data_IF_356198240094
#
_entry.id   IF_356198240094
#
_cell.length_a   1.000
_cell.length_b   1.000
_cell.length_c   1.000
_cell.angle_alpha   90.00
_cell.angle_beta   90.00
_cell.angle_gamma   90.00
#
_symmetry.space_group_name_H-M   'P 1'
#
loop_
_entity.id
_entity.type
_entity.pdbx_description
1 polymer ?
#
# COMPACT_ATOMS: atom_id res chain seq x y z
N UNK A 1 -20.64 -11.08 23.00
CA UNK A 1 -21.54 -10.49 21.46
C UNK A 1 -21.66 -8.84 21.78
N UNK A 2 -20.99 -8.27 20.75
CA UNK A 2 -21.10 -6.88 20.33
C UNK A 2 -22.24 -6.44 19.58
N UNK A 3 -23.26 -5.37 20.55
CA UNK A 3 -24.21 -4.92 19.82
C UNK A 3 -23.80 -4.39 18.77
N UNK A 4 -24.37 -4.92 17.41
CA UNK A 4 -23.75 -3.74 16.05
C UNK A 4 -23.38 -2.69 16.21
N UNK A 5 -22.15 -1.98 15.32
CA UNK A 5 -21.75 -0.85 15.49
C UNK A 5 -22.54 -0.02 14.42
N UNK A 6 -23.93 0.93 14.80
CA UNK A 6 -24.20 1.55 13.57
C UNK A 6 -24.28 2.92 13.53
N UNK A 7 -23.20 3.39 12.24
CA UNK A 7 -22.91 4.56 11.95
C UNK A 7 -23.88 5.36 11.83
N UNK A 8 -24.18 7.10 12.44
CA UNK A 8 -25.36 7.55 12.29
C UNK A 8 -24.37 8.70 11.62
N UNK A 9 -25.63 8.16 10.59
CA UNK A 9 -25.72 9.04 9.02
C UNK A 9 -25.42 10.85 9.03
N UNK A 10 -25.92 11.27 10.17
CA UNK A 10 -26.25 12.60 10.36
C UNK A 10 -25.17 13.12 11.19
N UNK A 11 -24.19 12.85 11.76
CA UNK A 11 -23.03 12.67 12.61
C UNK A 11 -22.13 12.54 11.29
N UNK A 12 -22.21 11.60 10.91
CA UNK A 12 -21.16 11.85 9.38
C UNK A 12 -20.82 12.80 8.27
N UNK A 13 -22.43 13.67 8.28
CA UNK A 13 -22.78 14.22 7.15
C UNK A 13 -22.36 15.82 7.97
N UNK A 14 -22.46 15.83 9.31
CA UNK A 14 -22.08 16.77 10.20
C UNK A 14 -20.73 16.79 10.66
N UNK A 15 -20.19 15.49 10.18
CA UNK A 15 -18.21 15.63 10.39
C UNK A 15 -17.50 15.84 9.21
N UNK A 16 -18.25 15.77 8.03
CA UNK A 16 -18.18 15.78 6.33
C UNK A 16 -17.98 17.48 6.30
N UNK A 17 -19.22 18.35 6.83
CA UNK A 17 -19.59 19.56 6.91
C UNK A 17 -18.56 20.03 7.86
N UNK A 18 -17.97 20.12 9.12
CA UNK A 18 -17.35 20.70 10.11
C UNK A 18 -15.88 20.46 9.32
N UNK A 19 -15.43 19.25 9.07
CA UNK A 19 -13.95 19.00 8.07
C UNK A 19 -13.93 19.71 6.54
N UNK A 20 -14.97 20.54 5.61
CA UNK A 20 -15.24 21.11 4.99
C UNK A 20 -15.18 22.50 5.20
N UNK A 21 -15.95 22.86 6.14
CA UNK A 21 -15.93 24.18 7.24
C UNK A 21 -14.49 24.56 7.66
N UNK A 22 -13.47 23.72 8.14
CA UNK A 22 -12.64 23.87 8.91
C UNK A 22 -11.72 23.93 7.60
N UNK A 23 -11.42 23.16 6.46
CA UNK A 23 -11.04 23.67 5.39
C UNK A 23 -11.06 24.75 5.17
N UNK A 24 -12.46 25.03 4.93
CA UNK A 24 -12.63 26.49 4.05
C UNK A 24 -12.28 27.67 5.18
N UNK A 25 -12.14 27.56 6.54
CA UNK A 25 -11.70 28.66 7.57
C UNK A 25 -9.85 28.68 7.54
N UNK A 26 -9.65 27.26 7.23
CA UNK A 26 -7.76 27.24 6.84
C UNK A 26 -7.63 28.18 6.14
N UNK A 27 -8.41 28.18 4.84
CA UNK A 27 -7.68 28.59 3.63
C UNK A 27 -8.28 30.10 4.00
N UNK A 28 -9.55 30.45 4.87
CA UNK A 28 -9.82 31.88 4.90
C UNK A 28 -8.58 32.33 5.68
N UNK A 29 -8.19 31.80 6.88
CA UNK A 29 -7.00 31.95 7.78
C UNK A 29 -5.68 32.28 6.71
N UNK A 30 -5.41 31.53 6.05
CA UNK A 30 -3.94 31.88 4.79
C UNK A 30 -4.34 32.67 4.13
N UNK A 31 -5.72 33.45 3.78
CA UNK A 31 -5.67 34.23 2.59
C UNK A 31 -5.64 35.59 3.29
N UNK A 32 -6.23 35.20 4.92
CA UNK A 32 -5.98 36.72 5.64
C UNK A 32 -4.63 36.71 6.44
N UNK A 33 -4.35 35.71 6.31
CA UNK A 33 -2.57 35.78 7.21
C UNK A 33 -1.72 36.19 6.03
N UNK A 34 -1.54 35.55 4.94
CA UNK A 34 -1.22 36.49 3.54
C UNK A 34 -1.44 38.18 3.45
N UNK A 35 -2.59 38.93 3.59
CA UNK A 35 -3.38 39.43 3.14
C UNK A 35 -2.95 40.88 4.34
N UNK A 36 -2.67 40.14 5.81
CA UNK A 36 -2.32 40.64 6.87
C UNK A 36 -0.72 40.71 6.55
N UNK A 37 0.17 39.86 6.28
CA UNK A 37 1.67 39.89 5.94
C UNK A 37 2.25 41.13 4.81
N UNK A 38 1.05 40.69 3.82
CA UNK A 38 1.76 41.33 2.34
C UNK A 38 1.41 42.93 2.45
N UNK A 39 3.01 43.24 2.94
CA UNK A 39 3.32 45.13 3.32
C UNK A 39 3.45 45.26 4.58
N UNK A 40 3.36 44.28 5.81
CA UNK A 40 3.43 44.58 6.94
C UNK A 40 5.15 44.27 7.58
N UNK A 41 5.59 43.33 6.95
CA UNK A 41 7.00 43.23 7.34
C UNK A 41 7.92 43.45 6.41
N UNK A 42 7.35 45.09 5.88
CA UNK A 42 8.24 45.79 5.16
C UNK A 42 8.75 46.66 6.06
N UNK A 43 10.15 46.33 6.46
CA UNK A 43 11.02 47.93 7.69
C UNK A 43 11.62 48.30 6.20
N UNK A 44 11.53 49.11 6.18
CA UNK A 44 12.04 50.58 5.43
C UNK A 44 13.45 50.45 5.62
N UNK A 45 14.54 49.72 5.18
CA UNK A 45 15.72 50.23 5.65
C UNK A 45 16.43 48.64 5.22
N UNK A 46 18.32 49.11 5.37
CA UNK A 46 18.93 47.32 5.05
C UNK A 46 18.12 46.16 6.15
N UNK A 47 18.16 46.57 7.59
CA UNK A 47 17.60 45.72 8.33
C UNK A 47 16.35 44.61 7.61
N UNK A 48 15.88 45.97 7.60
CA UNK A 48 13.87 45.26 7.14
C UNK A 48 14.18 44.18 5.86
N UNK A 49 14.69 44.80 4.88
CA UNK A 49 15.59 44.05 3.75
C UNK A 49 15.70 42.07 4.35
N UNK A 50 16.56 42.25 5.67
CA UNK A 50 17.42 41.32 6.01
C UNK A 50 15.82 40.26 6.39
N UNK A 51 15.07 40.97 7.16
CA UNK A 51 14.11 40.27 8.04
C UNK A 51 13.32 39.56 6.97
N UNK A 52 12.86 40.49 5.65
CA UNK A 52 11.87 40.02 4.38
C UNK A 52 12.46 38.75 4.24
N UNK A 53 13.99 38.92 3.86
CA UNK A 53 14.44 37.79 3.22
C UNK A 53 14.57 36.61 4.31
N UNK A 54 14.96 36.87 5.48
CA UNK A 54 14.74 35.19 6.24
C UNK A 54 13.46 34.88 6.71
N UNK A 55 12.32 35.47 6.97
CA UNK A 55 11.09 35.24 7.61
C UNK A 55 10.05 34.81 6.52
N UNK A 56 10.45 35.45 5.43
CA UNK A 56 8.83 35.31 4.34
C UNK A 56 9.09 33.81 3.56
N UNK A 57 10.64 33.28 3.16
CA UNK A 57 10.24 32.09 3.01
C UNK A 57 9.43 31.38 3.96
N UNK A 58 9.80 31.18 5.06
CA UNK A 58 8.99 30.51 5.92
C UNK A 58 7.55 30.63 6.47
N UNK A 59 6.90 32.01 6.33
CA UNK A 59 5.63 32.62 6.31
C UNK A 59 5.01 32.10 4.55
N UNK A 60 5.49 31.90 3.18
CA UNK A 60 5.46 31.92 2.40
C UNK A 60 4.99 30.02 2.36
N UNK A 61 5.91 29.23 3.19
CA UNK A 61 5.77 28.04 2.97
C UNK A 61 4.55 27.29 3.80
N UNK A 62 4.51 28.11 5.10
CA UNK A 62 3.27 27.98 6.16
C UNK A 62 1.51 28.50 5.30
N UNK A 63 1.85 29.59 4.67
CA UNK A 63 0.51 29.84 4.29
C UNK A 63 0.16 29.28 2.93
N UNK A 64 1.24 29.16 1.80
CA UNK A 64 0.93 28.12 0.71
C UNK A 64 0.62 26.92 1.02
N UNK A 65 1.95 26.23 1.72
CA UNK A 65 2.07 24.47 1.22
C UNK A 65 1.67 23.95 2.52
N UNK A 66 2.05 24.33 3.53
CA UNK A 66 1.09 23.92 4.85
C UNK A 66 -0.13 23.61 4.76
N UNK A 67 -0.74 25.22 4.40
CA UNK A 67 -2.40 25.35 4.85
C UNK A 67 -3.40 24.85 3.57
N UNK A 68 -2.40 24.20 2.31
CA UNK A 68 -2.90 23.65 1.05
C UNK A 68 -2.45 22.42 1.81
N UNK A 69 -2.21 21.96 1.93
CA UNK A 69 -1.65 20.33 2.35
C UNK A 69 -2.88 20.23 3.88
N UNK A 70 -2.90 20.95 4.64
CA UNK A 70 -4.12 20.86 5.47
C UNK A 70 -5.54 20.73 4.93
N UNK A 71 -5.88 22.26 4.22
CA UNK A 71 -6.99 22.40 4.02
C UNK A 71 -7.19 20.76 2.05
N UNK A 72 -6.14 20.54 2.49
CA UNK A 72 -6.23 19.08 1.22
C UNK A 72 -6.68 17.98 1.94
N UNK A 73 -5.65 17.59 2.96
CA UNK A 73 -6.10 16.48 3.93
C UNK A 73 -7.40 16.80 4.48
N UNK A 74 -8.07 18.06 4.78
CA UNK A 74 -9.78 18.22 5.25
C UNK A 74 -10.42 17.86 4.26
N UNK A 75 -10.29 18.25 3.30
CA UNK A 75 -11.11 18.05 1.94
C UNK A 75 -11.16 16.37 1.83
N UNK A 76 -10.12 15.60 1.79
CA UNK A 76 -9.81 14.26 1.10
C UNK A 76 -10.35 13.45 2.43
N UNK A 77 -10.07 14.46 3.87
CA UNK A 77 -11.43 13.50 4.99
C UNK A 77 -12.93 13.94 4.85
N UNK A 78 -13.10 14.88 4.53
CA UNK A 78 -14.48 15.34 4.04
C UNK A 78 -15.08 14.74 2.82
N UNK A 79 -14.60 14.50 1.84
CA UNK A 79 -14.45 13.43 0.59
C UNK A 79 -14.62 12.41 1.36
N UNK A 80 -13.91 11.46 1.72
CA UNK A 80 -13.62 10.04 2.46
C UNK A 80 -14.99 9.57 3.28
N UNK A 81 -15.35 11.11 4.36
CA UNK A 81 -16.70 10.92 4.80
C UNK A 81 -17.84 11.20 4.28
N UNK A 82 -17.67 12.10 3.12
CA UNK A 82 -18.83 11.76 1.79
C UNK A 82 -19.50 11.17 1.04
N UNK A 83 -17.85 9.99 0.55
CA UNK A 83 -17.77 8.65 0.05
C UNK A 83 -18.26 7.20 0.64
N UNK A 84 -17.77 7.48 2.49
CA UNK A 84 -18.11 7.07 3.27
C UNK A 84 -19.97 6.59 3.64
N UNK A 85 -20.45 8.56 3.63
CA UNK A 85 -21.81 8.74 3.54
C UNK A 85 -22.58 7.83 2.36
N UNK A 86 -22.36 8.43 1.21
CA UNK A 86 -22.54 7.52 0.41
C UNK A 86 -22.57 6.22 -0.22
N UNK A 87 -21.50 5.49 0.26
CA UNK A 87 -21.55 3.89 0.29
C UNK A 87 -22.15 3.43 1.61
N UNK A 88 -22.63 4.32 2.54
CA UNK A 88 -23.54 3.86 4.08
C UNK A 88 -25.21 4.10 2.99
N UNK A 89 -25.57 5.32 2.19
CA UNK A 89 -26.49 5.64 1.57
C UNK A 89 -27.00 4.91 0.55
N UNK A 90 -26.71 3.70 -0.36
CA UNK A 90 -25.91 2.84 -1.13
C UNK A 90 -25.74 1.26 -0.51
N UNK A 91 -25.59 1.38 0.95
CA UNK A 91 -25.59 0.22 1.47
C UNK A 91 -26.97 0.05 2.19
N UNK A 92 -27.19 0.41 3.59
CA UNK A 92 -28.79 0.87 3.26
C UNK A 92 -29.76 1.00 1.75
N UNK A 93 -29.07 1.83 1.78
CA UNK A 93 -29.75 1.71 -0.21
C UNK A 93 -28.97 0.33 -0.80
N UNK A 94 -28.40 -0.64 -0.31
CA UNK A 94 -28.74 -2.21 -0.56
C UNK A 94 -29.60 -3.20 0.20
N UNK A 95 -29.88 -2.59 1.32
CA UNK A 95 -31.37 -3.24 2.31
C UNK A 95 -32.14 -3.66 1.59
N UNK A 96 -32.82 -2.17 1.17
CA UNK A 96 -34.75 -1.74 0.63
C UNK A 96 -34.81 -2.34 -0.34
N UNK A 97 -34.46 -2.49 -1.22
CA UNK A 97 -34.79 -3.29 -3.04
C UNK A 97 -34.63 -5.05 -2.10
N UNK A 98 -33.77 -5.24 -1.24
CA UNK A 98 -33.72 -6.44 -0.75
C UNK A 98 -34.40 -7.15 0.26
N UNK A 99 -35.60 -6.13 0.76
CA UNK A 99 -36.78 -6.63 1.48
C UNK A 99 -37.87 -6.05 0.67
N UNK A 100 -38.23 -5.57 -0.20
CA UNK A 100 -38.98 -5.17 -1.18
C UNK A 100 -39.07 -6.07 -2.58
N UNK A 101 -38.59 -6.99 -2.69
CA UNK A 101 -38.46 -8.18 -3.36
C UNK A 101 -38.76 -9.26 -2.81
N UNK A 102 -38.55 -9.66 -1.57
CA UNK A 102 -38.42 -10.83 -1.15
C UNK A 102 -40.00 -10.73 -0.15
N UNK A 103 -41.04 -11.38 -0.35
CA UNK A 103 -42.22 -10.98 1.00
C UNK A 103 -42.28 -11.30 1.90
N UNK A 104 -41.13 -10.63 3.11
CA UNK A 104 -41.11 -10.82 4.39
C UNK A 104 -41.41 -9.71 5.15
N UNK A 105 -42.43 -9.75 6.02
CA UNK A 105 -43.00 -8.49 6.40
C UNK A 105 -42.12 -7.48 7.57
N UNK A 106 -41.86 -6.37 6.47
CA UNK A 106 -41.00 -4.96 7.34
C UNK A 106 -41.78 -4.75 8.36
N UNK A 107 -42.84 -5.16 8.83
CA UNK A 107 -43.77 -4.66 10.29
C UNK A 107 -43.05 -5.37 11.51
N UNK A 108 -42.76 -6.22 10.89
CA UNK A 108 -42.03 -7.25 12.13
C UNK A 108 -40.71 -6.40 12.63
N UNK A 109 -40.18 -5.34 12.18
CA UNK A 109 -38.83 -4.98 12.08
C UNK A 109 -38.70 -3.32 12.16
N UNK A 110 -40.40 -3.07 12.14
CA UNK A 110 -40.34 -1.56 12.46
C UNK A 110 -40.32 -0.10 11.63
N UNK A 111 -39.92 -0.83 10.61
CA UNK A 111 -39.74 -0.40 9.19
C UNK A 111 -41.01 0.32 8.46
N UNK A 112 -41.58 1.52 8.69
CA UNK A 112 -42.68 2.12 8.13
C UNK A 112 -42.49 2.51 6.78
N UNK A 113 -43.11 2.18 5.28
CA UNK A 113 -42.91 2.98 4.24
C UNK A 113 -41.24 3.79 3.79
N UNK A 114 -41.10 3.61 3.03
CA UNK A 114 -42.05 2.38 1.68
C UNK A 114 -41.69 3.73 0.38
N UNK A 115 -41.16 4.96 0.31
CA UNK A 115 -41.89 5.82 -0.63
C UNK A 115 -41.71 5.36 -2.13
N UNK A 116 -42.51 5.74 -3.18
CA UNK A 116 -42.92 4.82 -4.75
C UNK A 116 -41.12 5.18 -5.63
N UNK A 117 -40.77 4.62 -6.01
CA UNK A 117 -39.48 4.66 -6.60
C UNK A 117 -38.43 4.26 -5.90
N UNK A 118 -38.06 4.88 -4.46
CA UNK A 118 -37.09 4.12 -3.79
C UNK A 118 -36.76 2.79 -4.04
N UNK A 119 -35.62 2.37 -4.86
CA UNK A 119 -34.83 0.88 -4.88
C UNK A 119 -32.98 1.29 -5.11
N UNK A 120 -32.74 -0.02 -4.52
CA UNK A 120 -31.38 -0.08 -3.53
C UNK A 120 -30.21 -0.99 -3.81
N UNK A 121 -28.97 -1.25 -4.48
CA UNK A 121 -28.66 -2.72 -4.96
C UNK A 121 -28.04 -3.50 -4.45
N UNK A 122 -29.19 -4.59 -4.51
CA UNK A 122 -29.08 -6.22 -3.68
C UNK A 122 -27.63 -6.78 -3.88
N UNK A 123 -27.24 -7.82 -2.88
CA UNK A 123 -26.38 -8.22 -2.58
C UNK A 123 -24.77 -8.36 -3.48
N UNK A 124 -25.57 -9.25 -4.60
CA UNK A 124 -24.85 -8.99 -5.80
C UNK A 124 -23.93 -7.91 -6.41
N UNK A 125 -24.54 -6.86 -6.66
CA UNK A 125 -24.49 -5.64 -6.92
C UNK A 125 -23.89 -5.23 -5.82
N UNK A 126 -24.02 -4.94 -4.91
CA UNK A 126 -23.06 -4.12 -3.67
C UNK A 126 -21.59 -5.34 -3.50
N UNK A 127 -21.85 -6.70 -4.04
CA UNK A 127 -20.43 -7.32 -4.28
C UNK A 127 -19.62 -6.81 -5.48
N UNK A 128 -19.96 -6.98 -6.40
CA UNK A 128 -19.16 -5.48 -7.79
C UNK A 128 -19.02 -4.42 -7.26
N UNK A 129 -19.70 -3.24 -6.56
CA UNK A 129 -19.55 -1.98 -6.59
C UNK A 129 -17.97 -2.56 -5.16
N UNK A 130 -17.89 -3.24 -4.30
CA UNK A 130 -16.66 -3.33 -3.89
C UNK A 130 -15.76 -3.28 -4.54
N UNK A 131 -15.47 -4.94 -5.69
CA UNK A 131 -14.58 -5.39 -6.04
C UNK A 131 -14.39 -4.71 -7.12
N UNK A 132 -14.95 -3.92 -7.45
CA UNK A 132 -14.66 -2.58 -8.99
C UNK A 132 -13.85 -1.57 -7.66
N UNK A 133 -13.92 -1.16 -6.66
CA UNK A 133 -13.32 -0.38 -5.52
C UNK A 133 -12.06 -0.39 -5.87
N UNK A 134 -11.78 -1.99 -5.14
CA UNK A 134 -11.04 -2.78 -4.77
C UNK A 134 -9.91 -2.46 -6.40
N UNK A 135 -10.42 -2.96 -7.09
CA UNK A 135 -10.00 -2.76 -8.07
C UNK A 135 -9.26 -1.70 -8.84
N UNK A 136 -10.24 -0.64 -9.13
CA UNK A 136 -9.72 0.56 -9.36
C UNK A 136 -8.68 1.13 -8.14
N UNK A 137 -8.50 0.80 -7.41
CA UNK A 137 -7.40 1.52 -6.14
C UNK A 137 -6.42 0.58 -6.31
N UNK A 138 -6.13 -0.76 -6.80
CA UNK A 138 -5.19 -1.39 -7.28
C UNK A 138 -4.78 -1.32 -8.66
N UNK A 139 -5.29 -0.38 -9.55
CA UNK A 139 -5.04 0.54 -10.51
C UNK A 139 -4.10 1.80 -10.32
N UNK A 140 -4.71 2.23 -9.31
CA UNK A 140 -4.19 3.35 -8.75
C UNK A 140 -2.65 3.48 -7.94
N UNK A 141 -2.44 2.07 -7.24
CA UNK A 141 -1.19 1.73 -6.37
C UNK A 141 -0.47 1.09 -7.75
N UNK A 142 -0.75 0.57 -8.86
CA UNK A 142 0.67 0.54 -9.95
C UNK A 142 0.82 1.52 -10.08
N UNK A 143 0.79 2.79 -10.36
CA UNK A 143 0.76 3.90 -11.03
C UNK A 143 1.96 4.92 -9.84
N UNK A 144 2.00 3.83 -8.62
CA UNK A 144 3.03 5.18 -7.99
C UNK A 144 3.61 4.43 -7.81
N UNK A 145 4.42 3.14 -7.99
CA UNK A 145 5.57 2.41 -8.11
C UNK A 145 5.92 0.97 -8.00
N UNK A 146 6.60 0.38 -7.91
CA UNK A 146 6.75 -0.96 -8.20
C UNK A 146 6.00 -1.79 -7.36
N UNK A 147 5.45 -1.43 -6.20
CA UNK A 147 4.77 -2.63 -5.51
C UNK A 147 3.85 -3.40 -6.02
N UNK A 148 2.87 -2.92 -6.65
CA UNK A 148 1.89 -3.93 -7.33
C UNK A 148 2.59 -4.77 -8.39
N UNK A 149 3.47 -4.60 -9.35
CA UNK A 149 4.03 -5.59 -10.37
C UNK A 149 5.06 -5.82 -9.69
N UNK A 150 5.77 -6.10 -8.19
CA UNK A 150 6.74 -6.68 -7.85
C UNK A 150 6.27 -7.80 -6.29
N UNK A 151 4.70 -7.21 -5.91
CA UNK A 151 4.60 -8.07 -5.16
C UNK A 151 2.99 -8.30 -4.82
N UNK A 152 2.32 -7.80 -5.92
CA UNK A 152 0.77 -8.65 -6.26
C UNK A 152 0.34 -9.29 -7.32
N UNK A 153 0.72 -8.03 -8.86
CA UNK A 153 0.69 -8.86 -10.06
C UNK A 153 1.98 -9.96 -10.54
N UNK A 154 2.41 -10.70 -9.70
CA UNK A 154 3.46 -11.17 -10.20
C UNK A 154 2.73 -13.17 -10.19
N UNK A 155 3.56 -13.70 -11.26
CA UNK A 155 3.21 -15.31 -11.09
C UNK A 155 4.66 -15.96 -10.16
N UNK A 156 4.11 -17.26 -10.10
CA UNK A 156 5.12 -17.67 -9.16
C UNK A 156 6.16 -18.21 -9.64
N UNK A 157 6.58 -17.99 -10.96
CA UNK A 157 7.34 -18.60 -11.78
C UNK A 157 8.21 -17.20 -11.73
N UNK A 158 7.76 -15.23 -11.77
CA UNK A 158 8.20 -14.07 -11.64
C UNK A 158 9.12 -14.23 -10.16
N UNK A 159 8.53 -14.88 -9.10
CA UNK A 159 8.87 -14.95 -7.67
C UNK A 159 9.75 -16.12 -7.54
N UNK A 160 9.90 -17.01 -8.45
CA UNK A 160 11.03 -18.13 -8.60
C UNK A 160 12.64 -16.96 -9.05
N UNK A 161 12.41 -17.02 -10.58
CA UNK A 161 13.10 -16.12 -11.08
C UNK A 161 13.74 -14.64 -10.64
N UNK A 162 13.03 -14.17 -9.80
CA UNK A 162 13.51 -12.95 -8.82
C UNK A 162 14.27 -13.89 -7.91
N UNK A 163 14.56 -15.10 -7.43
CA UNK A 163 15.63 -15.46 -6.53
C UNK A 163 16.67 -15.70 -7.43
N UNK A 164 16.95 -16.08 -8.39
CA UNK A 164 17.80 -15.89 -9.64
C UNK A 164 18.66 -17.53 -9.04
N UNK A 165 20.11 -17.77 -9.35
CA UNK A 165 20.53 -18.95 -9.50
C UNK A 165 21.38 -19.27 -8.55
N UNK A 166 21.64 -19.90 -8.09
CA UNK A 166 22.15 -20.25 -6.95
C UNK A 166 23.56 -20.58 -7.18
N UNK A 167 24.88 -19.38 -6.87
CA UNK A 167 25.93 -18.88 -7.09
C UNK A 167 26.88 -20.59 -6.19
N UNK A 168 27.57 -21.11 -7.33
CA UNK A 168 28.62 -22.31 -7.15
C UNK A 168 30.23 -21.94 -6.84
N UNK A 169 30.52 -22.09 -5.59
CA UNK A 169 32.00 -21.37 -5.16
C UNK A 169 33.12 -22.69 -5.21
N UNK A 170 34.46 -22.50 -4.59
CA UNK A 170 35.20 -23.54 -4.92
C UNK A 170 35.76 -23.62 -6.44
N UNK A 171 36.37 -25.05 -6.57
CA UNK A 171 37.56 -25.18 -7.71
C UNK A 171 36.66 -26.02 -8.14
N UNK A 172 36.64 -26.36 -10.07
CA UNK A 172 35.38 -27.04 -10.57
C UNK A 172 35.48 -28.41 -10.44
N UNK A 173 35.89 -28.89 -9.95
CA UNK A 173 35.71 -30.39 -9.31
C UNK A 173 34.90 -30.77 -8.17
N UNK A 174 35.05 -29.75 -7.20
CA UNK A 174 34.66 -29.70 -5.93
C UNK A 174 34.02 -28.61 -5.53
N UNK A 175 32.15 -27.93 -6.70
CA UNK A 175 31.94 -27.07 -6.13
C UNK A 175 31.14 -26.93 -5.23
N UNK A 176 30.44 -26.11 -3.81
CA UNK A 176 29.80 -26.09 -3.07
C UNK A 176 28.73 -24.75 -3.26
N UNK A 177 27.69 -24.89 -3.11
CA UNK A 177 26.59 -23.90 -2.63
C UNK A 177 27.23 -22.80 -1.94
N UNK A 178 26.95 -21.14 -2.85
CA UNK A 178 27.63 -20.15 -1.74
C UNK A 178 26.39 -19.83 -0.77
N UNK A 179 26.74 -20.27 0.57
CA UNK A 179 25.97 -19.64 1.55
C UNK A 179 26.14 -17.88 2.22
N UNK A 180 24.92 -17.30 2.23
CA UNK A 180 25.12 -16.03 3.02
C UNK A 180 25.63 -16.37 4.56
N UNK A 181 26.56 -15.62 4.61
CA UNK A 181 27.53 -16.34 6.48
C UNK A 181 26.62 -15.64 7.85
N UNK A 182 25.51 -14.81 7.34
CA UNK A 182 24.69 -14.11 8.46
C UNK A 182 23.57 -14.72 8.83
N UNK A 183 22.94 -16.12 7.27
CA UNK A 183 21.32 -16.02 7.22
C UNK A 183 21.40 -17.70 6.56
N UNK A 184 22.71 -17.87 6.54
CA UNK A 184 22.87 -19.23 6.03
C UNK A 184 22.05 -19.89 4.82
N UNK A 185 20.95 -18.90 4.36
CA UNK A 185 20.50 -18.77 3.01
C UNK A 185 21.65 -19.17 1.30
N UNK A 186 21.03 -19.40 0.73
CA UNK A 186 21.57 -19.76 -0.56
C UNK A 186 21.73 -18.33 -1.33
N UNK A 187 23.46 -18.07 -1.71
CA UNK A 187 23.68 -16.81 -2.41
C UNK A 187 23.32 -17.32 -3.70
N UNK A 188 22.89 -16.46 -4.17
CA UNK A 188 22.43 -16.18 -5.88
C UNK A 188 22.55 -15.12 -6.61
N UNK A 189 23.23 -15.12 -8.10
CA UNK A 189 22.98 -14.02 -9.09
C UNK A 189 21.65 -14.38 -10.40
N UNK A 190 21.80 -13.59 -11.17
CA UNK A 190 21.29 -13.15 -12.34
C UNK A 190 19.25 -13.34 -12.09
N UNK A 191 19.25 -12.76 -10.90
CA UNK A 191 17.62 -11.80 -10.98
C UNK A 191 17.32 -11.48 -11.73
N UNK A 192 16.03 -11.58 -11.71
CA UNK A 192 14.98 -11.40 -12.86
C UNK A 192 13.98 -10.16 -12.04
N UNK A 193 13.98 -9.07 -12.50
CA UNK A 193 13.08 -8.15 -12.30
C UNK A 193 11.50 -8.53 -12.39
N UNK A 194 10.44 -8.43 -11.43
CA UNK A 194 9.14 -9.25 -11.89
C UNK A 194 8.70 -8.13 -12.62
N UNK A 195 9.17 -6.87 -12.70
CA UNK A 195 8.40 -5.88 -13.71
C UNK A 195 8.76 -5.99 -15.20
N UNK A 196 9.47 -7.39 -15.71
CA UNK A 196 9.97 -7.41 -17.28
C UNK A 196 8.92 -8.34 -17.38
N UNK A 197 8.06 -8.82 -16.60
CA UNK A 197 6.87 -9.86 -17.05
C UNK A 197 6.89 -11.14 -16.55
N UNK A 198 6.23 -12.25 -17.09
CA UNK A 198 6.51 -13.36 -16.77
C UNK A 198 7.25 -13.87 -18.36
N UNK A 199 8.03 -15.08 -17.86
CA UNK A 199 8.65 -15.86 -19.51
C UNK A 199 7.91 -15.77 -20.46
N UNK A 200 7.75 -15.60 -21.71
CA UNK A 200 6.88 -15.85 -22.91
C UNK A 200 6.33 -14.28 -23.16
N UNK A 201 6.71 -13.46 -22.52
CA UNK A 201 5.92 -11.63 -22.54
C UNK A 201 6.29 -11.22 -23.59
N UNK A 202 5.96 -10.46 -24.70
CA UNK A 202 6.26 -9.90 -25.99
C UNK A 202 7.36 -8.52 -25.40
N UNK A 203 8.42 -8.27 -25.45
CA UNK A 203 9.25 -7.49 -25.24
C UNK A 203 9.73 -7.31 -24.39
N UNK A 204 9.99 -8.66 -23.24
CA UNK A 204 10.35 -9.02 -22.30
C UNK A 204 12.05 -9.11 -22.71
N UNK A 205 13.06 -8.44 -21.86
CA UNK A 205 14.53 -8.47 -21.89
C UNK A 205 15.27 -9.96 -22.18
N UNK A 206 16.29 -9.99 -22.79
CA UNK A 206 16.99 -11.21 -23.09
C UNK A 206 18.26 -10.89 -22.08
N UNK A 207 18.94 -12.02 -21.40
CA UNK A 207 20.39 -11.59 -20.93
C UNK A 207 21.25 -11.15 -21.84
N UNK A 208 21.52 -10.46 -21.08
CA UNK A 208 22.17 -9.97 -19.72
C UNK A 208 21.57 -8.95 -19.51
N UNK A 209 20.19 -8.19 -20.25
CA UNK A 209 19.58 -7.08 -19.54
C UNK A 209 18.45 -7.45 -19.03
N UNK A 210 17.92 -8.49 -19.04
CA UNK A 210 17.08 -9.20 -17.95
C UNK A 210 17.25 -9.55 -16.65
N UNK A 211 18.89 -9.31 -15.98
CA UNK A 211 18.92 -9.20 -14.87
C UNK A 211 19.38 -7.99 -14.45
N UNK A 212 19.14 -6.78 -15.09
CA UNK A 212 18.88 -5.88 -14.55
C UNK A 212 17.34 -5.06 -13.79
N UNK A 213 17.43 -4.18 -12.84
CA UNK A 213 16.38 -3.47 -12.52
C UNK A 213 15.15 -2.65 -13.80
N UNK A 214 14.30 -2.85 -13.72
CA UNK A 214 13.38 -2.76 -15.08
C UNK A 214 12.89 -0.82 -15.00
N UNK A 215 13.07 -0.52 -14.04
CA UNK A 215 13.16 0.63 -13.82
C UNK A 215 14.37 2.04 -13.82
N UNK A 216 15.28 0.71 -13.18
CA UNK A 216 16.91 1.36 -13.84
C UNK A 216 17.59 1.13 -14.99
N UNK A 217 17.36 -0.13 -15.42
CA UNK A 217 18.16 -0.44 -16.04
C UNK A 217 19.87 -0.62 -15.65
N UNK A 218 20.57 -0.58 -16.78
CA UNK A 218 21.89 -0.89 -16.63
C UNK A 218 22.84 0.05 -16.08
N UNK A 219 24.10 -0.15 -14.82
CA UNK A 219 24.40 -1.17 -14.67
C UNK A 219 23.76 -1.83 -12.95
N UNK A 220 22.49 -1.26 -13.09
CA UNK A 220 21.98 -1.57 -11.84
C UNK A 220 21.03 -2.92 -11.55
N UNK A 221 21.82 -4.05 -11.52
CA UNK A 221 21.44 -5.19 -11.01
C UNK A 221 20.32 -5.90 -10.55
N UNK A 222 18.98 -6.33 -10.78
CA UNK A 222 17.74 -6.58 -9.62
C UNK A 222 18.51 -7.19 -8.10
N UNK A 223 17.90 -6.79 -7.44
CA UNK A 223 18.15 -7.57 -6.39
C UNK A 223 16.79 -7.97 -5.35
N UNK A 224 17.14 -8.77 -4.85
CA UNK A 224 16.34 -10.03 -3.95
C UNK A 224 16.53 -10.56 -3.37
N UNK A 225 15.98 -10.35 -1.62
CA UNK A 225 17.01 -11.00 -0.52
C UNK A 225 16.71 -12.30 -0.31
N UNK A 226 16.79 -12.94 0.62
CA UNK A 226 16.47 -14.95 0.51
C UNK A 226 15.78 -15.13 0.09
N UNK A 227 13.99 -14.14 0.28
CA UNK A 227 12.75 -14.67 0.06
C UNK A 227 12.09 -13.62 -1.07
N UNK A 228 11.49 -14.28 -1.99
CA UNK A 228 10.69 -13.58 -3.14
C UNK A 228 9.04 -13.65 -2.90
N UNK A 229 8.96 -12.92 -1.84
CA UNK A 229 7.38 -12.74 -1.41
C UNK A 229 6.08 -12.14 -2.23
N UNK A 230 4.93 -12.04 -2.25
CA UNK A 230 4.08 -11.30 -2.75
C UNK A 230 2.79 -11.90 -1.76
N UNK A 231 1.46 -10.78 -1.93
CA UNK A 231 0.27 -10.72 -1.74
C UNK A 231 -0.61 -11.72 -2.26
N UNK A 232 -1.97 -12.63 -1.92
CA UNK A 232 -2.52 -13.34 -2.49
C UNK A 232 -3.79 -12.96 -3.75
N UNK A 233 -3.81 -11.62 -3.49
CA UNK A 233 -5.40 -11.19 -3.54
C UNK A 233 -5.43 -9.74 -3.14
N UNK A 234 -5.76 -8.64 -4.31
CA UNK A 234 -6.24 -7.54 -4.07
C UNK A 234 -6.64 -6.74 -3.16
N UNK A 235 -7.61 -7.67 -2.38
CA UNK A 235 -8.16 -7.14 -1.00
C UNK A 235 -7.28 -6.81 0.06
N UNK A 236 -6.63 -7.49 0.42
CA UNK A 236 -5.29 -7.86 1.09
C UNK A 236 -4.31 -6.53 0.86
N UNK A 237 -3.89 -6.17 -0.44
CA UNK A 237 -3.11 -5.05 -0.53
C UNK A 237 -3.38 -4.12 -0.54
N UNK A 238 -4.94 -3.80 -0.65
CA UNK A 238 -5.40 -2.62 -0.85
C UNK A 238 -5.36 -2.37 0.57
N UNK A 239 -5.97 -2.63 1.68
CA UNK A 239 -6.24 -2.80 3.23
C UNK A 239 -4.74 -2.95 3.50
N UNK A 240 -3.65 -3.70 3.38
CA UNK A 240 -2.18 -3.18 4.06
C UNK A 240 -2.20 -1.97 3.74
N UNK A 241 -2.50 -1.08 2.04
CA UNK A 241 -2.10 0.23 1.79
C UNK A 241 -2.96 1.00 2.55
N UNK A 242 -3.71 0.84 2.89
CA UNK A 242 -4.91 1.54 3.82
C UNK A 242 -4.13 1.76 5.13
N UNK A 243 -3.86 0.80 6.02
CA UNK A 243 -3.19 0.52 7.19
C UNK A 243 -1.99 1.58 7.39
N UNK A 244 -1.30 1.08 6.17
CA UNK A 244 0.19 1.54 6.40
C UNK A 244 0.26 2.60 6.18
N UNK A 245 -0.70 3.51 5.10
CA UNK A 245 -0.97 5.18 4.83
C UNK A 245 -1.72 6.00 5.98
N UNK A 246 -2.49 5.30 6.85
CA UNK A 246 -2.83 6.08 8.08
C UNK A 246 -1.60 6.37 9.51
N UNK A 247 -0.51 5.82 8.45
CA UNK A 247 0.80 5.33 10.18
C UNK A 247 1.68 6.19 9.35
N UNK A 248 1.43 7.31 8.48
CA UNK A 248 2.33 8.08 7.74
C UNK A 248 2.61 9.55 8.62
N UNK A 249 3.70 9.56 8.87
CA UNK A 249 3.91 10.86 9.59
C UNK A 249 3.93 12.41 9.11
N UNK A 250 2.70 13.12 8.82
CA UNK A 250 2.62 14.19 8.17
C UNK A 250 3.90 15.28 8.19
N UNK A 251 4.56 15.28 9.10
CA UNK A 251 5.48 15.84 9.94
C UNK A 251 7.24 15.83 9.28
N UNK A 252 7.23 14.20 8.60
CA UNK A 252 8.37 14.13 7.81
C UNK A 252 8.58 13.91 6.66
N UNK A 253 9.42 14.85 5.84
CA UNK A 253 8.91 14.81 4.30
C UNK A 253 9.93 13.83 3.46
N UNK A 254 10.72 13.17 4.24
CA UNK A 254 11.59 12.02 3.48
C UNK A 254 10.48 11.00 3.32
N UNK A 255 11.37 9.96 2.58
CA UNK A 255 10.82 8.62 2.60
C UNK A 255 10.73 7.94 3.96
N UNK A 256 9.38 6.82 4.47
CA UNK A 256 9.20 6.44 5.28
C UNK A 256 8.75 4.86 5.14
N UNK A 257 9.31 4.24 6.23
CA UNK A 257 8.92 2.58 6.48
C UNK A 257 7.93 2.73 7.30
N UNK A 258 6.41 2.13 6.80
CA UNK A 258 5.86 1.21 8.28
C UNK A 258 5.74 -0.22 8.03
N UNK A 259 6.36 -0.66 9.26
CA UNK A 259 6.50 -2.36 9.84
C UNK A 259 4.99 -2.34 10.34
N UNK A 260 4.13 -3.18 10.50
CA UNK A 260 3.21 -3.57 10.90
C UNK A 260 3.07 -5.04 11.14
N UNK A 261 2.19 -5.72 11.97
CA UNK A 261 1.57 -7.05 12.00
C UNK A 261 0.28 -7.03 10.77
N UNK A 262 0.26 -8.01 10.31
CA UNK A 262 -0.93 -8.46 9.53
C UNK A 262 -2.35 -8.10 10.16
N UNK A 263 -2.51 -8.62 11.67
CA UNK A 263 -3.65 -7.92 12.55
C UNK A 263 -3.90 -6.42 12.78
N UNK A 264 -3.18 -5.55 12.21
CA UNK A 264 -3.32 -4.54 12.62
C UNK A 264 -4.69 -4.04 11.43
N UNK A 265 -3.74 -4.55 10.57
CA UNK A 265 -4.55 -4.35 9.36
C UNK A 265 -6.05 -5.08 8.64
N UNK A 266 -5.90 -5.84 9.38
CA UNK A 266 -6.73 -6.97 9.07
C UNK A 266 -7.87 -7.68 10.17
N UNK A 267 -7.39 -7.23 11.17
CA UNK A 267 -7.62 -7.69 12.71
C UNK A 267 -7.28 -9.29 13.03
N UNK A 268 -7.67 -9.47 14.38
CA UNK A 268 -7.34 -11.12 14.57
C UNK A 268 -7.85 -12.03 14.36
N UNK A 269 -6.78 -12.82 13.39
CA UNK A 269 -6.82 -14.14 12.87
C UNK A 269 -5.70 -15.32 12.27
N UNK A 270 -5.98 -16.12 11.59
CA UNK A 270 -4.55 -16.55 11.01
C UNK A 270 -4.72 -15.65 9.18
N UNK A 271 -3.39 -14.94 9.35
CA UNK A 271 -3.50 -14.03 7.72
C UNK A 271 -2.31 -14.71 6.75
N UNK A 272 -1.46 -16.25 7.15
CA UNK A 272 -0.30 -16.88 6.39
C UNK A 272 -1.86 -17.13 5.27
N UNK A 273 -2.43 -17.45 4.99
CA UNK A 273 -3.44 -17.87 3.62
C UNK A 273 -3.38 -16.54 3.01
N UNK A 274 -2.77 -15.34 3.32
CA UNK A 274 -2.93 -13.95 2.41
C UNK A 274 -1.76 -13.72 1.71
N UNK A 275 -0.91 -14.72 1.74
CA UNK A 275 0.51 -14.72 1.14
C UNK A 275 0.83 -15.48 0.50
N UNK A 276 1.99 -15.51 -0.37
CA UNK A 276 2.59 -16.50 -1.25
C UNK A 276 4.21 -16.02 -1.22
N UNK A 277 4.93 -17.19 -1.74
CA UNK A 277 6.63 -16.72 -1.83
C UNK A 277 7.44 -18.23 -1.69
N UNK A 278 8.79 -17.44 -1.87
CA UNK A 278 9.86 -18.58 -2.39
C UNK A 278 10.92 -18.47 -1.45
N UNK A 279 11.81 -19.17 -1.45
CA UNK A 279 12.65 -19.16 -1.18
C UNK A 279 13.92 -20.54 -1.77
N UNK A 280 15.32 -20.27 -1.76
CA UNK A 280 15.87 -21.31 -2.36
C UNK A 280 16.28 -22.60 -1.11
N UNK A 281 16.02 -23.73 -1.47
CA UNK A 281 16.31 -24.59 -0.33
C UNK A 281 17.80 -24.78 0.04
N UNK A 282 18.03 -24.32 1.20
CA UNK A 282 19.51 -23.91 1.95
C UNK A 282 20.29 -25.74 2.06
N UNK A 283 19.13 -26.91 2.23
CA UNK A 283 20.22 -28.23 2.65
C UNK A 283 20.09 -28.72 1.19
N UNK A 284 19.03 -28.47 0.33
CA UNK A 284 18.94 -29.42 -1.34
C UNK A 284 18.97 -28.54 -1.86
N UNK A 285 19.43 -27.57 -2.61
CA UNK A 285 19.40 -26.48 -3.55
C UNK A 285 18.75 -26.28 -4.76
N UNK A 286 19.09 -27.65 -5.04
CA UNK A 286 18.68 -28.20 -6.78
C UNK A 286 17.73 -29.53 -6.23
N UNK A 287 16.99 -30.18 -7.49
CA UNK A 287 16.41 -31.48 -7.09
C UNK A 287 17.54 -32.41 -8.14
N UNK A 288 16.91 -33.25 -8.23
CA UNK A 288 17.45 -34.65 -8.76
C UNK A 288 18.07 -34.55 -10.24
N UNK A 289 16.94 -33.89 -10.62
CA UNK A 289 17.10 -33.35 -12.28
C UNK A 289 18.26 -31.92 -12.63
N UNK A 290 18.83 -31.61 -11.39
CA UNK A 290 19.49 -30.06 -11.45
C UNK A 290 18.61 -28.64 -11.67
N UNK A 291 17.46 -28.57 -11.32
CA UNK A 291 16.69 -27.68 -11.70
C UNK A 291 17.00 -26.98 -10.05
N UNK A 292 16.89 -25.54 -9.85
CA UNK A 292 16.62 -24.72 -8.42
C UNK A 292 15.33 -25.32 -7.74
N UNK A 293 15.45 -25.99 -6.75
CA UNK A 293 14.82 -26.55 -5.56
C UNK A 293 14.02 -25.18 -4.55
N UNK A 294 13.12 -24.77 -5.14
CA UNK A 294 12.63 -24.23 -4.16
C UNK A 294 11.50 -24.24 -3.00
N UNK A 295 11.26 -24.07 -1.63
CA UNK A 295 10.68 -24.13 -0.61
C UNK A 295 9.89 -23.08 -0.88
N UNK A 296 8.08 -23.68 -0.40
CA UNK A 296 7.54 -22.14 -0.10
C UNK A 296 7.39 -21.43 1.87
N UNK A 297 7.53 -20.47 1.00
CA UNK A 297 7.73 -19.55 2.13
C UNK A 297 6.67 -20.11 4.20
N UNK A 298 6.84 -19.76 5.24
CA UNK A 298 5.97 -19.86 5.98
C UNK A 298 5.81 -18.42 6.72
N UNK A 299 4.84 -17.84 6.18
CA UNK A 299 4.50 -16.51 7.15
C UNK A 299 4.05 -16.79 7.82
N UNK A 300 4.19 -17.54 9.57
CA UNK A 300 4.06 -17.45 10.56
C UNK A 300 4.51 -16.04 11.09
N UNK A 301 3.65 -15.49 11.79
CA UNK A 301 4.16 -14.40 12.30
C UNK A 301 4.73 -12.87 11.37
N UNK A 302 4.78 -13.33 10.35
CA UNK A 302 5.40 -12.52 9.28
C UNK A 302 5.08 -10.93 9.64
N UNK A 303 5.44 -10.05 8.99
CA UNK A 303 4.84 -8.50 8.84
C UNK A 303 4.87 -8.07 7.49
N UNK A 304 4.61 -7.04 7.48
CA UNK A 304 3.57 -6.10 5.92
C UNK A 304 4.64 -4.76 6.25
N UNK A 305 5.82 -5.13 5.41
CA UNK A 305 6.96 -3.82 5.28
C UNK A 305 6.11 -2.97 4.37
N UNK A 306 5.47 -1.95 4.26
CA UNK A 306 5.09 -0.40 3.31
C UNK A 306 6.33 0.57 3.16
N UNK A 307 6.87 0.92 2.00
CA UNK A 307 7.43 1.74 1.94
C UNK A 307 6.97 3.11 1.20
N UNK A 308 7.17 4.38 1.26
CA UNK A 308 6.18 5.40 0.80
C UNK A 308 7.29 6.40 1.01
N UNK A 309 7.66 6.93 -0.66
CA UNK A 309 8.53 8.24 -1.01
C UNK A 309 7.47 9.41 -1.42
N UNK A 310 8.01 10.93 -1.07
CA UNK A 310 7.23 11.47 -1.73
C UNK A 310 6.77 11.89 -2.79
N UNK A 311 5.83 11.84 -2.45
CA UNK A 311 5.15 12.49 -4.44
C UNK A 311 5.49 13.92 -5.14
N UNK A 312 6.36 15.16 -4.45
CA UNK A 312 6.87 15.84 -4.81
C UNK A 312 6.00 17.08 -4.87
N UNK A 313 4.57 16.83 -4.44
CA UNK A 313 3.15 17.73 -4.26
C UNK A 313 2.73 17.72 -2.25
N UNK A 314 3.43 17.09 -0.94
CA UNK A 314 3.50 17.41 -0.05
C UNK A 314 2.89 16.25 0.03
N UNK A 315 2.55 15.00 -0.47
CA UNK A 315 2.06 14.23 0.00
C UNK A 315 3.15 12.71 -0.57
N UNK A 316 2.67 11.36 -0.45
CA UNK A 316 3.14 10.16 -0.47
C UNK A 316 2.31 9.31 -1.24
N UNK A 317 3.65 8.98 -2.11
CA UNK A 317 3.11 7.41 -3.24
C UNK A 317 3.79 6.44 -2.42
N UNK A 318 2.86 5.28 -3.02
CA UNK A 318 3.58 3.73 -2.23
C UNK A 318 4.63 3.58 -3.19
N UNK A 319 5.65 3.50 -2.77
CA UNK A 319 7.16 2.91 -4.15
C UNK A 319 6.91 1.59 -3.98
N UNK A 320 7.14 0.81 -3.05
CA UNK A 320 6.22 -0.94 -2.49
C UNK A 320 5.76 -1.37 -1.36
N UNK A 321 5.38 -2.40 -1.34
CA UNK A 321 4.81 -3.29 -0.19
C UNK A 321 5.16 -4.80 -0.43
N UNK A 322 5.45 -5.21 0.98
CA UNK A 322 5.80 -6.87 0.91
C UNK A 322 5.72 -7.11 2.10
N UNK A 323 5.04 -8.36 2.35
CA UNK A 323 5.75 -9.54 3.22
C UNK A 323 6.47 -9.61 3.54
N UNK A 324 6.78 -9.82 4.74
CA UNK A 324 8.11 -10.15 5.51
C UNK A 324 8.58 -11.17 6.03
N UNK A 325 9.07 -12.09 5.81
CA UNK A 325 8.71 -13.99 6.31
C UNK A 325 9.51 -13.32 8.12
N UNK A 326 9.28 -14.11 8.87
CA UNK A 326 10.39 -14.24 9.73
C UNK A 326 11.31 -15.81 9.86
N UNK A 327 11.85 -15.23 9.82
CA UNK A 327 13.44 -16.58 9.45
C UNK A 327 13.44 -17.34 10.34
N UNK A 328 12.96 -17.81 11.98
CA UNK A 328 12.97 -18.70 12.61
C UNK A 328 12.29 -19.63 12.25
N UNK A 329 11.35 -19.63 11.21
CA UNK A 329 10.47 -20.29 10.52
C UNK A 329 10.61 -21.34 9.18
N UNK A 330 11.56 -20.68 8.66
CA UNK A 330 11.97 -21.00 7.22
C UNK A 330 13.06 -21.40 7.30
N UNK A 331 14.08 -21.18 8.51
CA UNK A 331 15.64 -21.74 8.71
C UNK A 331 15.20 -23.27 8.64
N UNK A 332 16.82 -23.88 8.11
CA UNK A 332 16.57 -25.24 8.14
C UNK A 332 17.74 -25.30 9.67
N UNK A 333 17.53 -26.98 9.98
CA UNK A 333 18.07 -27.37 10.88
C UNK A 333 19.98 -27.31 10.98
N UNK A 334 19.93 -27.37 10.04
CA UNK A 334 21.88 -27.59 9.19
C UNK A 334 22.33 -25.99 8.87
N UNK A 335 21.63 -25.18 9.31
CA UNK A 335 21.58 -23.45 8.75
C UNK A 335 22.85 -22.97 9.90
N UNK A 336 23.00 -23.36 10.68
CA UNK A 336 24.30 -22.94 11.55
C UNK A 336 24.19 -22.07 12.15
N UNK A 337 23.32 -21.58 12.40
CA UNK A 337 23.02 -20.29 13.37
C UNK A 337 21.89 -20.69 14.61
#
# INVERSE_FOLDING_TARGET
MSKGFRANRSALSQAAGRAHEHAATVERHSRDLDTATRGKVLGRGKLGQIVDKAVRPVLDSMISDMSKAMAGGHRSIGHGLEITKKNLDEAEGAVHRSLQNNATSLAKEGVKNLEPGQSVPGRKALRQLYHRRIDERVEELRSQGHGVGRHLDVTDQQLKDRLGTPVMEGPQHNRTVAKDPNTGYVRSTDKVDPLHGPPGTPGRPTPPDLYYDAEKGPPNRHRCESYSTAFKDNESYVYADEYARSRLDPSWPGRQVVEFAPSDAWGPGGHTGKFRGYYIDPDQPFDHNGAVNYKEVNFKNATVKAVYEPDGNGGFKLHTMFPEPVFKHNRSRHQGI
#
